data_IF_685423489384
#
_entry.id   IF_685423489384
#
_cell.length_a   1.000
_cell.length_b   1.000
_cell.length_c   1.000
_cell.angle_alpha   90.00
_cell.angle_beta   90.00
_cell.angle_gamma   90.00
#
_symmetry.space_group_name_H-M   'P 1'
#
loop_
_entity.id
_entity.type
_entity.pdbx_description
1 polymer ?
#
# COMPACT_ATOMS: atom_id res chain seq x y z
N UNK A 1 -22.57 1.98 28.90
CA UNK A 1 -21.99 1.04 27.99
C UNK A 1 -21.82 1.31 26.23
N UNK A 2 -22.69 2.46 26.33
CA UNK A 2 -22.82 2.94 24.77
C UNK A 2 -21.56 3.83 24.37
N UNK A 3 -21.12 4.31 25.07
CA UNK A 3 -19.84 5.27 24.96
C UNK A 3 -18.45 4.33 24.03
N UNK A 4 -18.71 3.37 24.53
CA UNK A 4 -17.51 2.18 24.41
C UNK A 4 -17.56 1.71 22.72
N UNK A 5 -19.04 1.49 22.43
CA UNK A 5 -19.21 1.14 21.10
C UNK A 5 -19.29 2.38 20.13
N UNK A 6 -19.50 3.44 20.43
CA UNK A 6 -19.14 4.36 19.75
C UNK A 6 -17.82 4.90 19.18
N UNK A 7 -17.03 4.55 20.22
CA UNK A 7 -15.45 4.45 19.81
C UNK A 7 -15.08 3.47 18.94
N UNK A 8 -15.81 2.47 19.12
CA UNK A 8 -15.41 0.81 18.39
C UNK A 8 -16.05 1.01 16.95
N UNK A 9 -17.20 1.81 16.74
CA UNK A 9 -17.74 2.06 15.43
C UNK A 9 -17.30 2.99 14.63
N UNK A 10 -16.77 4.54 15.64
CA UNK A 10 -15.49 5.39 15.30
C UNK A 10 -14.68 4.61 14.53
N UNK A 11 -13.83 3.71 15.04
CA UNK A 11 -12.20 2.87 14.65
C UNK A 11 -12.53 2.46 13.20
N UNK A 12 -13.72 1.36 13.80
CA UNK A 12 -14.07 0.82 12.47
C UNK A 12 -14.28 1.12 10.89
N UNK A 13 -15.22 2.50 11.29
CA UNK A 13 -15.43 3.22 9.99
C UNK A 13 -14.13 4.34 9.74
N UNK A 14 -13.18 4.37 10.26
CA UNK A 14 -11.74 5.11 10.10
C UNK A 14 -11.02 3.65 9.20
N UNK A 15 -10.89 2.45 9.62
CA UNK A 15 -10.58 1.88 8.71
C UNK A 15 -11.37 1.23 7.97
N UNK A 16 -12.36 1.67 7.73
CA UNK A 16 -12.83 1.10 6.75
C UNK A 16 -13.05 2.39 5.90
N UNK A 17 -12.83 3.41 5.69
CA UNK A 17 -12.63 4.51 4.99
C UNK A 17 -11.28 4.38 4.76
N UNK A 18 -10.48 4.12 5.82
CA UNK A 18 -8.99 3.91 4.97
C UNK A 18 -8.82 2.99 3.96
N UNK A 19 -8.99 1.70 4.58
CA UNK A 19 -9.46 0.51 3.06
C UNK A 19 -9.92 0.50 2.31
N UNK A 20 -11.42 1.53 2.06
CA UNK A 20 -11.70 1.77 1.29
C UNK A 20 -11.36 3.10 -0.03
N UNK A 21 -10.27 3.79 0.76
CA UNK A 21 -9.56 5.22 -0.41
C UNK A 21 -8.60 3.87 -0.72
N UNK A 22 -8.21 2.92 0.12
CA UNK A 22 -7.10 2.21 -0.31
C UNK A 22 -7.49 1.26 -1.32
N UNK A 23 -8.25 0.69 -1.45
CA UNK A 23 -9.31 -0.36 -2.87
C UNK A 23 -9.49 0.49 -3.61
N UNK A 24 -10.16 2.15 -3.56
CA UNK A 24 -10.42 2.73 -4.72
C UNK A 24 -9.04 3.82 -5.15
N UNK A 25 -7.62 3.79 -4.73
CA UNK A 25 -6.48 4.27 -4.66
C UNK A 25 -6.46 4.04 -6.34
N UNK A 26 -6.12 5.18 -6.81
CA UNK A 26 -5.93 4.89 -8.71
C UNK A 26 -4.90 4.17 -8.91
N UNK A 27 -3.80 4.09 -7.58
CA UNK A 27 -2.67 3.77 -7.81
C UNK A 27 -2.29 2.55 -7.46
N UNK A 28 -3.15 1.60 -6.97
CA UNK A 28 -3.21 0.06 -6.33
C UNK A 28 -3.15 -0.46 -7.32
N UNK A 29 -4.26 -0.41 -8.28
CA UNK A 29 -4.05 -1.45 -9.48
C UNK A 29 -2.90 -1.48 -10.48
N UNK A 30 -2.38 -0.02 -10.62
CA UNK A 30 -1.20 -0.41 -11.98
C UNK A 30 -0.40 -1.07 -11.17
N UNK A 31 0.15 -0.45 -9.74
CA UNK A 31 1.02 -1.02 -9.06
C UNK A 31 1.32 -2.97 -8.95
N UNK A 32 -0.11 -3.11 -8.79
CA UNK A 32 -0.58 -4.46 -8.46
C UNK A 32 -0.06 -4.83 -10.02
N UNK A 33 -0.35 -4.34 -10.81
CA UNK A 33 0.19 -4.54 -12.28
C UNK A 33 1.17 -4.98 -12.68
N UNK A 34 2.29 -3.65 -12.20
CA UNK A 34 3.36 -3.28 -12.01
C UNK A 34 4.24 -4.90 -11.61
N UNK A 35 3.66 -5.26 -10.43
CA UNK A 35 4.49 -6.37 -9.44
C UNK A 35 4.40 -7.36 -10.37
N UNK A 36 3.00 -7.91 -10.98
CA UNK A 36 2.86 -9.16 -11.48
C UNK A 36 3.12 -8.97 -12.93
N UNK A 37 3.99 -7.86 -13.48
CA UNK A 37 4.84 -7.69 -14.75
C UNK A 37 5.84 -8.15 -14.63
N UNK A 38 6.63 -7.89 -12.92
CA UNK A 38 7.47 -8.31 -13.15
C UNK A 38 7.94 -9.80 -12.51
N UNK A 39 7.09 -10.81 -13.08
CA UNK A 39 7.10 -11.98 -13.59
C UNK A 39 7.72 -13.07 -11.83
N UNK A 40 7.99 -12.51 -11.37
CA UNK A 40 8.49 -13.04 -10.19
C UNK A 40 7.73 -13.73 -8.42
N UNK A 41 6.42 -12.76 -8.76
CA UNK A 41 5.66 -12.94 -7.67
C UNK A 41 4.07 -13.22 -7.76
N UNK A 42 3.58 -14.57 -7.41
CA UNK A 42 2.23 -14.51 -7.65
C UNK A 42 1.11 -13.39 -7.12
N UNK A 43 0.12 -13.46 -7.85
CA UNK A 43 -1.31 -12.40 -7.77
C UNK A 43 -1.40 -12.32 -6.23
N UNK A 44 -1.25 -12.28 -5.26
CA UNK A 44 -1.65 -12.79 -3.70
C UNK A 44 -0.64 -12.19 -3.21
N UNK A 45 1.12 -12.51 -3.45
CA UNK A 45 2.11 -11.45 -3.28
C UNK A 45 2.17 -10.09 -3.86
N UNK A 46 1.30 -9.75 -4.71
CA UNK A 46 1.72 -8.45 -5.46
C UNK A 46 0.20 -7.95 -5.02
N UNK A 47 -0.57 -8.54 -4.74
CA UNK A 47 -1.71 -7.72 -4.07
C UNK A 47 -1.47 -7.57 -2.42
N UNK A 48 -0.83 -8.50 -1.79
CA UNK A 48 -0.04 -7.84 -0.56
C UNK A 48 0.74 -6.59 -0.39
N UNK A 49 2.06 -6.87 -1.25
CA UNK A 49 3.08 -5.11 -1.56
C UNK A 49 1.80 -4.46 -2.00
N UNK A 50 1.22 -4.92 -2.96
CA UNK A 50 0.27 -2.95 -2.76
C UNK A 50 -0.05 -2.39 -1.63
N UNK A 51 -0.91 -3.58 -1.24
CA UNK A 51 -1.19 -3.36 0.41
C UNK A 51 -0.86 -2.86 1.56
N UNK A 52 0.82 -2.77 0.81
CA UNK A 52 2.10 -2.71 2.07
C UNK A 52 2.47 -1.49 1.72
N UNK A 53 2.73 -0.96 0.83
CA UNK A 53 3.16 0.26 0.15
C UNK A 53 1.95 1.59 0.29
N UNK A 54 0.98 1.37 0.42
CA UNK A 54 0.15 3.09 -0.10
C UNK A 54 -0.21 2.74 1.63
N UNK A 55 0.36 2.01 2.44
CA UNK A 55 -0.04 1.77 3.69
C UNK A 55 1.15 2.94 4.81
N UNK A 56 2.53 2.80 3.95
CA UNK A 56 3.43 3.47 4.68
C UNK A 56 3.37 4.57 3.17
N UNK A 57 2.84 5.12 2.33
CA UNK A 57 3.56 6.01 1.44
C UNK A 57 1.82 6.75 1.03
N UNK A 58 1.65 7.61 0.72
CA UNK A 58 0.25 8.16 0.23
C UNK A 58 0.13 8.03 -1.13
N UNK A 59 -0.96 8.12 -1.62
CA UNK A 59 -1.29 8.21 -2.99
C UNK A 59 -0.67 8.81 -3.92
N UNK A 60 -0.33 10.32 -3.73
CA UNK A 60 0.45 11.15 -4.21
C UNK A 60 1.54 10.83 -4.53
N UNK A 61 2.85 10.30 -3.45
CA UNK A 61 4.06 9.19 -3.40
C UNK A 61 3.99 8.32 -4.52
N UNK A 62 2.78 7.39 -4.13
CA UNK A 62 3.17 6.43 -5.10
C UNK A 62 2.77 6.84 -6.76
N UNK A 63 2.14 7.80 -6.41
CA UNK A 63 2.09 8.37 -8.18
C UNK A 63 3.48 8.52 -8.92
N UNK A 64 4.21 9.42 -7.77
CA UNK A 64 5.54 9.98 -7.73
C UNK A 64 6.26 8.19 -7.90
N UNK A 65 6.44 8.00 -7.43
CA UNK A 65 7.25 6.30 -7.81
C UNK A 65 6.71 6.04 -8.96
N UNK A 66 5.41 6.00 -9.38
CA UNK A 66 5.05 5.13 -10.13
C UNK A 66 5.71 5.70 -11.67
N UNK A 67 5.66 7.22 -11.72
CA UNK A 67 5.71 8.39 -12.91
C UNK A 67 7.62 8.10 -12.97
N UNK A 68 8.93 7.90 -12.00
CA UNK A 68 9.56 7.59 -12.38
C UNK A 68 10.57 8.89 -11.75
N UNK A 69 9.30 10.18 -11.40
CA UNK A 69 10.17 11.65 -10.87
C UNK A 69 10.55 11.45 -9.24
N UNK A 70 10.88 10.44 -8.64
CA UNK A 70 11.54 10.18 -7.62
C UNK A 70 12.76 11.01 -7.22
N UNK A 71 13.09 12.63 -7.27
CA UNK A 71 13.43 13.78 -7.15
C UNK A 71 14.31 13.11 -5.90
N UNK A 72 14.16 12.98 -4.84
CA UNK A 72 14.26 12.93 -3.16
C UNK A 72 14.88 11.23 -3.39
N UNK A 73 16.33 11.63 -2.73
CA UNK A 73 17.03 10.12 -2.66
C UNK A 73 16.62 9.33 -1.72
N UNK A 74 16.26 10.11 -0.26
CA UNK A 74 15.73 9.71 0.52
C UNK A 74 14.63 8.86 0.55
N UNK A 75 13.80 9.68 -0.25
CA UNK A 75 12.16 8.96 -0.35
C UNK A 75 12.39 7.42 -1.68
N UNK A 76 13.67 7.49 -2.38
CA UNK A 76 14.08 6.48 -3.28
C UNK A 76 14.41 5.42 -2.38
N UNK A 77 15.50 5.35 -1.39
CA UNK A 77 15.82 4.49 -0.15
C UNK A 77 14.81 4.03 0.76
N UNK A 78 13.54 5.19 1.33
CA UNK A 78 12.41 4.91 1.93
C UNK A 78 11.90 3.40 0.79
N UNK A 79 11.54 4.03 -0.22
CA UNK A 79 10.77 2.75 -1.12
C UNK A 79 11.52 1.38 -1.35
N UNK A 80 12.89 1.66 -1.23
CA UNK A 80 13.88 0.32 -1.45
C UNK A 80 13.58 -0.38 -0.12
N UNK A 81 13.44 0.30 0.54
CA UNK A 81 13.55 -0.20 2.26
C UNK A 81 11.82 -0.78 2.05
N UNK A 82 11.25 -0.17 2.16
CA UNK A 82 9.73 -0.92 1.82
C UNK A 82 8.87 -1.50 1.40
N UNK A 83 9.80 -1.81 -0.15
CA UNK A 83 9.16 -2.64 -1.03
C UNK A 83 9.94 -4.03 -0.42
N UNK A 84 11.31 -4.04 -0.32
CA UNK A 84 12.51 -4.60 0.58
C UNK A 84 11.55 -5.77 1.62
N UNK A 85 10.59 -4.55 2.70
CA UNK A 85 10.63 -5.18 3.69
C UNK A 85 8.98 -6.11 3.61
N UNK A 86 8.04 -5.75 2.61
CA UNK A 86 7.07 -5.96 1.98
C UNK A 86 7.23 -7.20 1.31
N UNK A 87 8.26 -7.02 0.62
CA UNK A 87 8.36 -8.71 -0.01
C UNK A 87 8.87 -9.74 0.49
N UNK A 88 9.41 -9.27 2.00
CA UNK A 88 9.63 -10.15 2.68
C UNK A 88 8.50 -10.28 3.33
N UNK A 89 7.84 -9.60 3.96
CA UNK A 89 6.37 -9.91 4.57
C UNK A 89 5.51 -10.54 3.78
N UNK A 90 5.46 -9.90 2.81
CA UNK A 90 4.52 -10.86 1.68
C UNK A 90 4.43 -12.09 1.09
N UNK A 91 5.88 -12.39 1.89
CA UNK A 91 6.62 -13.72 1.12
C UNK A 91 5.73 -14.75 1.28
N UNK A 92 4.91 -15.16 2.27
CA UNK A 92 4.10 -15.98 3.32
C UNK A 92 3.23 -15.55 3.34
N UNK A 93 1.95 -14.69 2.52
CA UNK A 93 0.86 -13.79 2.89
C UNK A 93 -0.25 -14.53 3.36
#
# INVERSE_FOLDING_TARGET
MGKVFLWIAAVLLVVFTVKTQYLTSKTWEPFKQGCMAGGTATEEQCSCLSNYVHKHFSDNEVEQIMKGIITDPAMQQKVEGIVRVGSRECKNP
#
